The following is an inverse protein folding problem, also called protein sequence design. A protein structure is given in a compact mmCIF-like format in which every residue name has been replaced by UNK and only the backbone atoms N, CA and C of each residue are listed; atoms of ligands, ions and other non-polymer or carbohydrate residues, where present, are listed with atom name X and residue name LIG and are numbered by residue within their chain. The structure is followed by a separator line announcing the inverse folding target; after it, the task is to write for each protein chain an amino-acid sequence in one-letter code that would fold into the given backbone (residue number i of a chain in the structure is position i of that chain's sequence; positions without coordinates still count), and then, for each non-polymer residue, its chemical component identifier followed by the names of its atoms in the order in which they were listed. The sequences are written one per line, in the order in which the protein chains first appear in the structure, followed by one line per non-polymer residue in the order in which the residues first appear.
data_IF_061529165057
#
_entry.id   IF_061529165057
#
_cell.length_a   1.000
_cell.length_b   1.000
_cell.length_c   1.000
_cell.angle_alpha   90.00
_cell.angle_beta   90.00
_cell.angle_gamma   90.00
#
_symmetry.space_group_name_H-M   'P 1'
#
loop_
_entity.id
_entity.type
_entity.pdbx_description
1 polymer ?
#
# COMPACT_ATOMS: atom_id res chain seq x y z
N UNK A 1 16.31 -26.25 -11.82
CA UNK A 1 17.01 -25.65 -11.49
C UNK A 1 17.72 -24.43 -12.01
N UNK A 2 16.66 -23.14 -11.90
CA UNK A 2 17.71 -21.94 -12.65
C UNK A 2 16.93 -21.02 -12.04
N UNK A 3 17.54 -19.86 -11.51
CA UNK A 3 17.12 -18.24 -11.46
C UNK A 3 17.04 -18.10 -9.78
N UNK A 4 17.89 -18.48 -9.01
CA UNK A 4 18.35 -17.55 -8.01
C UNK A 4 19.32 -16.47 -8.07
N UNK A 5 19.75 -16.15 -8.92
CA UNK A 5 20.73 -15.65 -9.29
C UNK A 5 20.23 -13.93 -10.20
N UNK A 6 19.26 -14.05 -10.74
CA UNK A 6 19.10 -12.45 -11.48
C UNK A 6 18.69 -11.03 -10.16
N UNK A 7 18.50 -11.76 -9.33
CA UNK A 7 18.29 -10.56 -8.66
C UNK A 7 19.43 -9.50 -7.73
N UNK A 8 20.75 -9.69 -8.47
CA UNK A 8 22.09 -9.51 -7.86
C UNK A 8 22.62 -8.55 -8.40
N UNK A 9 22.05 -8.57 -9.76
CA UNK A 9 22.90 -7.84 -10.88
C UNK A 9 22.79 -6.85 -11.41
N UNK A 10 21.56 -5.82 -10.46
CA UNK A 10 21.41 -4.20 -10.59
C UNK A 10 21.27 -3.77 -9.21
N UNK A 11 22.32 -2.39 -9.39
CA UNK A 11 22.84 -1.76 -8.87
C UNK A 11 21.72 -1.26 -7.67
N UNK A 12 20.39 -1.04 -7.89
CA UNK A 12 19.41 -0.74 -7.58
C UNK A 12 18.56 -1.78 -6.43
N UNK A 13 18.93 -3.27 -6.58
CA UNK A 13 18.63 -4.65 -5.92
C UNK A 13 19.45 -5.01 -4.70
N UNK A 14 20.79 -4.55 -5.29
CA UNK A 14 22.09 -4.48 -3.93
C UNK A 14 21.54 -3.43 -2.85
N UNK A 15 21.47 -2.59 -3.44
CA UNK A 15 21.45 -1.20 -2.31
C UNK A 15 20.15 -1.49 -1.50
N UNK A 16 18.91 -2.23 -2.22
CA UNK A 16 18.07 -2.20 -1.57
C UNK A 16 17.77 -3.78 -0.59
N UNK A 17 18.53 -4.35 -0.99
CA UNK A 17 19.02 -5.90 -0.14
C UNK A 17 20.14 -5.42 0.95
N UNK A 18 21.16 -4.05 0.93
CA UNK A 18 21.56 -3.59 1.75
C UNK A 18 20.67 -2.72 3.05
N UNK A 19 19.75 -2.11 2.49
CA UNK A 19 19.04 -1.28 3.25
C UNK A 19 18.26 -2.03 4.17
N UNK A 20 18.34 -3.06 3.55
CA UNK A 20 17.26 -4.84 4.02
C UNK A 20 17.70 -5.01 5.03
N UNK A 21 18.74 -5.47 5.07
CA UNK A 21 19.84 -6.18 5.93
C UNK A 21 19.75 -5.19 6.99
N UNK A 22 20.41 -4.23 6.88
CA UNK A 22 20.52 -3.15 8.15
C UNK A 22 18.90 -2.78 8.92
N UNK A 23 17.50 -2.46 7.91
CA UNK A 23 16.88 -2.39 9.14
C UNK A 23 16.39 -3.31 9.58
N UNK A 24 16.85 -4.52 9.16
CA UNK A 24 15.99 -6.07 9.61
C UNK A 24 17.39 -6.24 11.37
N UNK A 25 18.13 -6.04 10.80
CA UNK A 25 19.39 -6.34 12.04
C UNK A 25 19.11 -5.09 13.25
N UNK A 26 18.94 -4.00 12.72
CA UNK A 26 18.57 -2.63 13.81
C UNK A 26 17.19 -3.35 14.06
N UNK A 27 15.63 -3.60 13.52
CA UNK A 27 14.61 -4.35 14.07
C UNK A 27 15.01 -5.20 15.60
N UNK A 28 15.67 -6.28 14.88
CA UNK A 28 16.32 -7.21 16.34
C UNK A 28 17.18 -6.30 17.65
N UNK A 29 17.92 -5.66 17.47
CA UNK A 29 18.71 -4.84 18.32
C UNK A 29 18.05 -4.42 19.20
N UNK A 30 16.62 -3.23 18.29
CA UNK A 30 15.37 -2.31 19.09
C UNK A 30 14.27 -3.60 19.52
N UNK A 31 14.08 -4.56 19.34
CA UNK A 31 13.09 -5.59 20.40
C UNK A 31 14.08 -5.91 21.50
N UNK A 32 15.32 -6.27 21.49
CA UNK A 32 15.87 -6.69 22.27
C UNK A 32 16.12 -5.62 23.55
N UNK A 33 16.68 -4.36 22.73
CA UNK A 33 16.73 -3.20 23.72
C UNK A 33 15.95 -2.66 24.72
N UNK A 34 14.38 -2.87 23.49
CA UNK A 34 13.21 -1.90 24.17
C UNK A 34 12.85 -3.53 25.45
N UNK A 35 12.68 -4.24 25.46
CA UNK A 35 12.85 -5.87 26.09
C UNK A 35 13.71 -5.57 27.19
N UNK A 36 14.82 -5.33 27.15
CA UNK A 36 16.03 -4.99 28.21
C UNK A 36 15.67 -3.78 29.25
N UNK A 37 15.55 -2.71 28.12
CA UNK A 37 15.21 -1.71 28.86
C UNK A 37 14.13 -1.42 29.57
N UNK A 38 13.18 -2.18 29.61
CA UNK A 38 11.49 -2.25 29.33
C UNK A 38 11.40 -0.82 28.68
N UNK A 39 11.53 -0.06 27.94
CA UNK A 39 11.29 0.97 27.21
C UNK A 39 10.24 0.27 26.13
N UNK A 40 8.66 1.22 26.28
CA UNK A 40 7.73 0.87 25.46
C UNK A 40 8.07 2.29 24.34
N UNK A 41 9.02 3.30 23.87
CA UNK A 41 9.24 4.01 22.92
C UNK A 41 10.04 2.93 21.86
N UNK A 42 11.14 2.40 22.55
CA UNK A 42 11.99 1.02 21.89
C UNK A 42 11.02 -0.43 20.91
N UNK A 43 10.08 -0.79 21.52
CA UNK A 43 8.96 -1.29 21.46
C UNK A 43 7.97 -1.09 20.09
N UNK A 44 7.82 0.54 20.39
CA UNK A 44 6.81 1.27 19.34
C UNK A 44 7.38 1.06 17.88
N UNK A 45 8.82 1.83 18.21
CA UNK A 45 9.85 1.63 17.20
C UNK A 45 10.68 0.23 16.72
N UNK A 46 10.52 -0.74 17.16
CA UNK A 46 10.72 -2.06 17.05
C UNK A 46 9.46 -2.83 16.20
N UNK A 47 8.15 -2.62 17.03
CA UNK A 47 6.62 -2.95 16.32
C UNK A 47 6.54 -2.16 14.66
N UNK A 48 7.06 -0.60 14.76
CA UNK A 48 6.46 -1.15 13.07
C UNK A 48 7.78 -1.44 11.95
N UNK A 49 9.25 -1.43 12.51
CA UNK A 49 9.73 -1.95 12.00
C UNK A 49 9.55 -3.51 11.53
N UNK A 50 9.20 -4.00 12.52
CA UNK A 50 8.36 -5.57 11.88
C UNK A 50 7.80 -5.83 11.06
N UNK A 51 6.59 -4.74 11.15
CA UNK A 51 6.04 -4.94 9.99
C UNK A 51 6.01 -4.52 8.62
N UNK A 52 6.99 -3.26 8.58
CA UNK A 52 7.58 -2.89 7.51
C UNK A 52 8.75 -4.09 6.90
N UNK A 53 9.26 -5.36 7.67
CA UNK A 53 10.14 -5.99 7.29
C UNK A 53 8.95 -7.38 6.90
N UNK A 54 7.72 -7.29 7.90
CA UNK A 54 6.99 -8.16 6.85
C UNK A 54 6.29 -7.98 5.36
N UNK A 55 5.93 -6.25 5.70
CA UNK A 55 5.46 -6.08 4.20
C UNK A 55 6.71 -6.26 3.45
N UNK A 56 7.80 -6.06 3.20
CA UNK A 56 9.01 -6.26 2.15
C UNK A 56 8.98 -7.83 1.83
N UNK A 57 8.87 -8.71 2.85
CA UNK A 57 9.01 -10.09 2.98
C UNK A 57 7.79 -10.77 2.07
N UNK A 58 6.11 -10.11 2.41
CA UNK A 58 5.29 -10.48 1.17
C UNK A 58 5.16 -9.62 0.43
N UNK A 59 6.06 -8.43 -0.62
CA UNK A 59 5.96 -8.18 -1.28
C UNK A 59 7.31 -8.63 -2.39
N UNK A 60 8.02 -9.66 -1.66
CA UNK A 60 8.96 -10.21 -2.00
C UNK A 60 8.34 -11.68 -2.64
N UNK A 61 7.60 -12.06 -1.87
CA UNK A 61 6.46 -13.51 -1.60
C UNK A 61 5.60 -13.13 -3.06
N UNK A 62 5.32 -12.24 -3.34
CA UNK A 62 3.86 -11.63 -3.93
C UNK A 62 4.52 -11.25 -5.14
N UNK A 63 5.40 -10.33 -5.51
CA UNK A 63 6.03 -10.86 -6.94
C UNK A 63 6.65 -12.47 -7.53
N UNK A 64 7.17 -12.75 -6.82
CA UNK A 64 7.03 -14.39 -6.76
C UNK A 64 6.33 -15.19 -6.97
N UNK A 65 5.04 -14.80 -6.63
CA UNK A 65 4.16 -15.48 -7.38
C UNK A 65 3.11 -15.05 -8.15
N UNK A 66 3.12 -13.39 -8.48
CA UNK A 66 2.87 -12.97 -9.59
C UNK A 66 3.47 -13.23 -10.86
N UNK A 67 4.71 -13.84 -10.96
CA UNK A 67 5.27 -14.78 -12.09
C UNK A 67 4.46 -15.75 -12.39
N UNK A 68 3.91 -16.41 -11.73
CA UNK A 68 2.82 -17.59 -12.26
C UNK A 68 2.02 -17.30 -13.27
N UNK A 69 1.94 -17.99 -14.03
CA UNK A 69 0.51 -17.97 -15.00
C UNK A 69 -0.65 -17.94 -14.25
N UNK A 70 -1.71 -17.23 -15.24
CA UNK A 70 -2.93 -17.63 -14.69
C UNK A 70 -3.49 -19.32 -14.57
N UNK A 71 -3.98 -19.70 -13.99
CA UNK A 71 -4.46 -20.75 -14.06
C UNK A 71 -6.12 -21.19 -14.16
N UNK A 72 -7.05 -22.11 -14.37
CA UNK A 72 -8.46 -22.55 -14.49
C UNK A 72 -9.10 -22.02 -13.43
N UNK A 73 -8.22 -22.02 -12.38
CA UNK A 73 -9.25 -21.62 -11.05
C UNK A 73 -8.79 -20.20 -10.81
N UNK A 74 -8.05 -19.80 -11.05
CA UNK A 74 -7.25 -17.99 -10.87
C UNK A 74 -7.31 -17.34 -12.40
N UNK A 75 -7.91 -17.33 -12.42
CA UNK A 75 -8.22 -16.92 -14.47
C UNK A 75 -7.73 -15.56 -14.58
N UNK A 76 -7.47 -14.35 -13.50
CA UNK A 76 -6.84 -13.17 -13.39
C UNK A 76 -5.15 -13.80 -12.62
N UNK A 77 -4.91 -14.99 -12.15
CA UNK A 77 -3.56 -15.52 -11.57
C UNK A 77 -4.21 -14.73 -10.15
N UNK A 78 -2.92 -14.15 -9.33
CA UNK A 78 -2.28 -14.00 -8.30
C UNK A 78 -2.41 -12.27 -7.96
N UNK A 79 -2.71 -11.63 -8.75
CA UNK A 79 -2.51 -10.13 -8.36
C UNK A 79 -3.25 -9.46 -7.18
N UNK A 80 -4.46 -10.23 -6.45
CA UNK A 80 -5.10 -9.34 -5.47
C UNK A 80 -3.91 -9.50 -4.51
N UNK A 81 -3.31 -10.48 -4.35
CA UNK A 81 -2.20 -11.54 -3.23
C UNK A 81 -1.35 -10.27 -2.60
N UNK A 82 -0.77 -9.14 -3.09
CA UNK A 82 -0.27 -8.05 -3.05
C UNK A 82 -0.97 -7.57 -2.01
N UNK A 83 -2.14 -7.07 -2.74
CA UNK A 83 -3.74 -6.48 -1.65
C UNK A 83 -3.68 -6.95 -0.40
N UNK A 84 -4.29 -8.58 -0.20
CA UNK A 84 -4.43 -9.09 1.06
C UNK A 84 -3.18 -8.93 2.13
N UNK A 85 -2.13 -9.34 1.86
CA UNK A 85 -0.59 -8.95 2.07
C UNK A 85 -0.69 -7.73 3.02
N UNK A 86 -0.85 -6.42 2.05
CA UNK A 86 -0.82 -5.20 2.81
C UNK A 86 -2.08 -4.43 3.46
N UNK A 87 -3.17 -5.64 3.48
CA UNK A 87 -4.01 -5.13 4.40
C UNK A 87 -4.13 -6.49 5.80
N UNK A 88 -3.36 -7.22 5.45
CA UNK A 88 -3.11 -8.30 6.74
C UNK A 88 -2.40 -7.45 7.19
N UNK A 89 -1.07 -6.66 6.88
CA UNK A 89 0.38 -6.29 7.49
C UNK A 89 -0.20 -4.77 8.11
N UNK A 90 -0.95 -3.90 7.57
CA UNK A 90 -2.05 -2.42 7.89
C UNK A 90 -2.51 -3.03 9.14
N UNK A 91 -3.49 -4.23 9.23
CA UNK A 91 -4.23 -4.93 10.39
C UNK A 91 -3.00 -5.53 11.58
N UNK A 92 -1.99 -6.09 11.28
CA UNK A 92 -0.98 -6.59 11.96
C UNK A 92 -0.48 -5.13 12.93
N UNK A 93 0.27 -3.92 12.21
CA UNK A 93 0.50 -3.04 12.79
C UNK A 93 -0.59 -2.31 13.52
N UNK A 94 -1.63 -1.76 13.22
CA UNK A 94 -2.78 -1.39 13.98
C UNK A 94 -2.73 -2.32 15.08
N UNK A 95 -2.69 -3.24 15.36
CA UNK A 95 -2.78 -3.93 16.73
C UNK A 95 -1.75 -3.62 16.86
N UNK A 96 -0.62 -3.92 17.01
CA UNK A 96 0.59 -3.95 17.70
C UNK A 96 0.69 -1.91 18.21
N UNK A 97 0.30 -1.31 17.51
CA UNK A 97 -0.24 0.17 17.87
C UNK A 97 -1.08 0.41 18.87
N UNK A 98 -1.73 -0.32 18.85
CA UNK A 98 -3.16 -0.70 20.22
C UNK A 98 -2.58 -1.16 21.54
N UNK A 99 -1.96 -2.18 21.23
CA UNK A 99 -1.22 -2.97 22.30
C UNK A 99 -0.38 -1.72 23.13
N UNK A 100 0.51 -1.28 22.30
CA UNK A 100 1.46 -0.35 22.90
C UNK A 100 0.65 0.93 23.51
N UNK A 101 0.01 1.46 23.02
CA UNK A 101 -0.98 2.54 23.61
C UNK A 101 -2.06 2.52 25.07
N UNK A 102 -2.26 0.71 24.39
CA UNK A 102 -3.11 0.29 25.76
C UNK A 102 -1.76 -0.04 27.32
N UNK A 103 -0.56 -0.82 27.04
CA UNK A 103 0.35 -0.76 27.60
C UNK A 103 1.05 0.49 28.26
N UNK A 104 0.95 1.97 27.46
CA UNK A 104 1.51 3.26 27.89
C UNK A 104 0.50 3.66 29.06
N UNK A 105 -0.67 3.52 28.65
CA UNK A 105 -2.20 4.00 30.09
C UNK A 105 -1.82 3.16 30.60
N UNK A 106 -1.10 2.12 30.81
CA UNK A 106 -1.18 1.22 32.08
C UNK A 106 -0.02 1.41 32.80
N UNK A 107 1.12 2.11 32.45
CA UNK A 107 2.38 2.45 33.68
C UNK A 107 2.00 3.27 33.28
N UNK A 108 1.04 4.29 33.41
CA UNK A 108 0.75 5.68 34.24
C UNK A 108 -0.03 5.23 35.66
N UNK A 109 -0.60 3.91 35.70
CA UNK A 109 -0.87 3.72 36.89
C UNK A 109 -0.34 3.01 37.91
N UNK A 110 0.90 1.56 36.97
CA UNK A 110 1.80 1.30 37.76
C UNK A 110 2.69 1.52 37.18
N UNK A 111 4.01 2.58 37.09
CA UNK A 111 5.18 2.65 36.60
C UNK A 111 6.17 1.77 36.84
N UNK A 112 6.64 1.45 35.62
CA UNK A 112 7.79 0.76 35.62
C UNK A 112 9.02 1.24 35.61
N UNK A 113 10.60 0.45 36.24
CA UNK A 113 11.59 1.42 35.99
C UNK A 113 12.15 0.78 34.42
N UNK A 114 12.08 2.62 33.69
CA UNK A 114 13.02 2.43 32.64
C UNK A 114 14.48 2.39 32.89
N UNK A 115 15.14 1.42 32.45
CA UNK A 115 16.88 1.60 31.79
C UNK A 115 17.32 2.69 31.03
N UNK A 116 17.56 4.05 31.94
CA UNK A 116 17.70 4.98 30.07
C UNK A 116 18.94 5.00 29.70
N UNK A 117 20.74 3.90 30.07
CA UNK A 117 21.48 3.75 29.58
C UNK A 117 21.45 2.70 28.09
N UNK A 118 21.00 1.60 28.40
CA UNK A 118 20.86 0.64 27.54
C UNK A 118 19.37 1.00 26.36
N UNK A 119 18.52 2.06 26.77
CA UNK A 119 17.48 2.54 26.16
C UNK A 119 18.28 3.18 25.33
N UNK A 120 18.94 4.51 25.65
CA UNK A 120 20.08 5.54 25.21
C UNK A 120 20.75 5.06 24.16
N UNK A 121 21.44 3.75 24.43
CA UNK A 121 22.54 2.87 23.41
C UNK A 121 22.04 2.70 22.23
N UNK A 122 20.57 2.15 22.49
CA UNK A 122 19.85 1.47 21.08
C UNK A 122 19.10 2.95 20.32
N UNK A 123 18.81 3.68 20.82
CA UNK A 123 18.27 4.91 20.05
C UNK A 123 19.10 5.23 19.48
N UNK A 124 20.44 5.74 19.82
CA UNK A 124 20.98 6.32 18.99
C UNK A 124 21.99 5.74 17.81
N UNK A 125 22.04 4.09 18.20
CA UNK A 125 22.60 2.96 17.12
C UNK A 125 21.43 3.70 16.41
N UNK A 126 20.22 3.02 16.73
CA UNK A 126 18.88 3.29 15.46
C UNK A 126 18.93 4.94 14.74
N UNK A 127 18.73 5.97 15.42
CA UNK A 127 19.59 7.40 14.80
C UNK A 127 20.51 7.35 13.60
N UNK A 128 21.45 6.58 14.10
CA UNK A 128 22.49 6.66 12.56
C UNK A 128 22.08 5.34 11.92
N UNK A 129 21.60 4.37 12.25
CA UNK A 129 21.12 3.19 11.30
C UNK A 129 20.22 3.64 9.89
N UNK A 130 19.20 4.34 10.57
CA UNK A 130 18.34 5.10 10.04
C UNK A 130 18.81 6.39 8.90
N UNK A 131 19.27 7.23 9.63
CA UNK A 131 20.15 8.02 8.20
C UNK A 131 21.02 7.19 7.35
N UNK A 132 22.10 6.22 7.79
CA UNK A 132 22.61 5.86 7.06
C UNK A 132 22.13 5.22 5.93
N UNK A 133 20.77 4.51 6.03
CA UNK A 133 20.04 3.96 5.26
C UNK A 133 19.49 5.17 4.12
N UNK A 134 19.24 6.57 4.99
CA UNK A 134 18.82 7.45 3.93
C UNK A 134 19.89 8.03 3.27
N UNK A 135 21.36 7.78 3.81
CA UNK A 135 21.92 8.56 3.10
C UNK A 135 22.24 7.68 1.43
N UNK A 136 21.94 6.49 1.85
CA UNK A 136 22.35 5.22 0.60
C UNK A 136 21.18 5.34 -0.15
N UNK A 137 19.93 5.49 0.01
CA UNK A 137 18.98 5.58 -0.93
C UNK A 137 19.05 6.77 -1.56
N UNK A 138 19.61 8.14 -1.29
CA UNK A 138 19.51 9.28 -1.29
C UNK A 138 20.32 9.73 -2.65
N UNK A 139 21.70 8.75 -2.33
CA UNK A 139 22.93 8.62 -3.13
C UNK A 139 22.79 8.60 -4.33
N UNK A 140 21.94 8.18 -5.00
CA UNK A 140 21.91 6.97 -6.16
C UNK A 140 20.76 7.48 -7.12
N UNK A 141 19.38 8.44 -6.64
CA UNK A 141 18.34 8.58 -8.00
C UNK A 141 18.36 10.08 -8.30
N UNK A 142 18.87 9.98 -9.69
CA UNK A 142 18.97 11.05 -10.31
C UNK A 142 17.35 11.11 -10.84
N UNK A 143 16.63 10.34 -10.80
CA UNK A 143 15.23 10.08 -11.18
C UNK A 143 14.42 10.42 -10.61
N UNK A 144 13.72 11.43 -10.38
CA UNK A 144 12.74 12.33 -10.09
C UNK A 144 11.48 11.10 -9.90
N UNK A 145 11.21 10.34 -9.20
CA UNK A 145 9.72 9.50 -9.18
C UNK A 145 9.31 9.32 -7.77
N UNK A 146 7.80 9.00 -7.66
CA UNK A 146 6.77 9.49 -6.04
C UNK A 146 7.47 8.32 -5.42
N UNK A 147 8.36 7.30 -5.91
CA UNK A 147 8.80 6.27 -4.53
C UNK A 147 9.87 6.58 -3.93
N UNK A 148 10.77 7.86 -4.47
CA UNK A 148 11.54 8.59 -3.68
C UNK A 148 11.08 8.95 -2.12
N UNK A 149 9.60 9.77 -2.85
CA UNK A 149 9.10 10.83 -1.46
C UNK A 149 8.31 9.83 -0.91
N UNK A 150 8.04 8.62 -1.14
CA UNK A 150 7.21 7.48 -0.37
C UNK A 150 8.13 7.28 0.94
N UNK A 151 9.27 6.57 0.18
CA UNK A 151 10.95 5.97 1.08
C UNK A 151 11.14 7.39 1.89
N UNK A 152 11.43 8.64 1.89
CA UNK A 152 11.89 9.65 2.49
C UNK A 152 10.55 9.98 3.53
N UNK A 153 9.07 9.86 3.04
CA UNK A 153 8.22 9.95 4.25
C UNK A 153 8.09 9.23 5.34
N UNK A 154 8.21 7.58 4.72
CA UNK A 154 8.57 6.41 6.01
C UNK A 154 10.03 6.69 6.79
N UNK A 155 10.90 7.03 6.36
CA UNK A 155 12.57 7.36 7.08
C UNK A 155 12.50 8.57 8.03
N UNK A 156 11.45 9.25 7.61
CA UNK A 156 11.26 10.51 8.58
C UNK A 156 10.76 10.33 9.74
N UNK A 157 9.37 9.21 9.61
CA UNK A 157 8.77 8.68 10.79
C UNK A 157 9.85 8.01 11.56
N UNK A 158 10.35 7.06 11.32
CA UNK A 158 11.44 6.43 11.86
C UNK A 158 12.57 6.93 12.52
N UNK A 159 12.86 8.49 12.17
CA UNK A 159 13.78 9.03 12.83
C UNK A 159 13.25 9.88 13.78
N UNK A 160 11.84 10.00 13.45
CA UNK A 160 11.03 10.66 14.56
C UNK A 160 10.90 9.91 15.80
N UNK A 161 11.22 8.50 15.61
CA UNK A 161 10.43 7.48 16.59
C UNK A 161 11.88 7.42 17.61
N UNK A 162 13.37 7.42 16.71
CA UNK A 162 14.24 7.20 17.72
C UNK A 162 14.91 8.28 18.26
N UNK A 163 14.12 9.75 17.82
CA UNK A 163 14.21 11.14 18.33
C UNK A 163 13.49 10.92 19.47
N UNK A 164 12.10 11.00 19.37
CA UNK A 164 11.45 10.40 20.53
C UNK A 164 11.82 9.86 21.99
N UNK A 165 12.69 8.49 21.79
CA UNK A 165 13.51 7.46 22.59
C UNK A 165 14.65 8.43 23.10
N UNK A 166 15.57 8.89 22.12
CA UNK A 166 16.54 9.18 22.43
C UNK A 166 16.62 10.51 23.73
N UNK A 167 15.11 11.54 23.34
CA UNK A 167 14.45 12.23 24.37
C UNK A 167 14.03 11.92 25.52
N UNK A 168 13.18 10.45 25.65
CA UNK A 168 13.05 9.96 26.78
C UNK A 168 14.30 9.92 27.76
N UNK A 169 15.23 8.88 26.90
CA UNK A 169 16.43 8.68 27.55
C UNK A 169 17.14 9.48 28.43
N UNK A 170 17.50 10.51 27.86
CA UNK A 170 17.78 10.95 28.58
C UNK A 170 17.90 12.26 29.49
N UNK A 171 16.02 12.59 29.37
CA UNK A 171 15.20 12.98 30.68
C UNK A 171 15.12 12.45 31.63
N UNK A 172 14.89 10.51 31.51
CA UNK A 172 15.65 9.18 32.52
C UNK A 172 16.88 9.50 33.15
N UNK A 173 17.61 9.66 32.41
CA UNK A 173 18.80 9.86 32.87
C UNK A 173 19.35 10.56 33.85
N UNK A 174 18.79 11.71 33.73
CA UNK A 174 18.73 13.57 34.36
C UNK A 174 18.31 13.67 35.73
N UNK A 175 16.86 12.84 35.39
CA UNK A 175 15.55 13.52 36.19
C UNK A 175 15.11 11.57 37.31
N UNK A 176 15.80 10.94 36.57
CA UNK A 176 14.46 10.04 36.89
C UNK A 176 13.00 9.83 36.71
N UNK A 177 12.73 11.13 35.97
CA UNK A 177 11.25 11.09 35.52
C UNK A 177 11.21 9.85 34.00
N UNK A 178 10.67 8.68 34.61
CA UNK A 178 10.14 7.28 33.98
C UNK A 178 8.85 7.55 33.28
N UNK A 179 8.10 8.43 33.57
CA UNK A 179 6.57 8.70 32.97
C UNK A 179 6.82 9.50 31.44
N UNK A 180 7.95 10.21 30.61
CA UNK A 180 8.34 10.51 29.59
C UNK A 180 8.38 9.31 28.58
N UNK A 181 8.79 8.50 28.74
CA UNK A 181 8.65 6.62 27.98
C UNK A 181 7.17 6.28 27.51
N UNK A 182 6.21 6.75 28.62
CA UNK A 182 4.61 6.14 27.75
C UNK A 182 4.13 7.50 27.06
N UNK A 183 4.80 8.71 27.19
CA UNK A 183 4.31 9.82 26.70
C UNK A 183 4.38 10.05 25.55
N UNK A 184 5.86 9.93 25.74
CA UNK A 184 6.71 9.89 23.88
C UNK A 184 6.37 8.82 23.31
N UNK A 185 5.87 7.17 23.86
CA UNK A 185 5.65 6.02 22.95
C UNK A 185 3.72 6.25 22.48
N UNK A 186 3.57 7.20 23.09
CA UNK A 186 1.70 7.44 22.22
C UNK A 186 1.88 8.69 21.43
N UNK A 187 2.72 9.28 21.72
CA UNK A 187 2.98 10.50 20.47
C UNK A 187 3.32 9.61 19.15
N UNK A 188 4.84 8.61 19.23
CA UNK A 188 4.93 8.20 17.88
C UNK A 188 4.28 7.38 17.18
N UNK A 189 3.09 6.34 18.70
CA UNK A 189 1.94 5.54 18.11
C UNK A 189 0.81 6.10 17.28
N UNK A 190 0.23 7.93 17.90
CA UNK A 190 -0.38 8.36 16.69
C UNK A 190 0.00 8.67 15.47
N UNK A 191 1.52 8.64 15.38
CA UNK A 191 1.59 9.02 13.92
C UNK A 191 1.55 7.69 13.05
N UNK A 192 2.15 6.68 13.92
CA UNK A 192 2.36 5.14 12.96
C UNK A 192 0.95 4.93 12.70
N UNK A 193 -0.15 5.05 13.70
CA UNK A 193 -1.67 5.08 13.56
C UNK A 193 -2.15 5.66 12.63
N UNK A 194 -1.69 6.75 12.31
CA UNK A 194 -2.35 7.73 11.11
C UNK A 194 -1.50 6.65 10.20
N UNK A 195 -0.78 6.38 9.80
CA UNK A 195 -0.17 5.72 8.42
C UNK A 195 -1.11 4.42 8.59
N UNK A 196 -1.15 3.71 9.36
CA UNK A 196 -1.40 1.76 9.34
C UNK A 196 -2.43 2.34 9.23
N UNK A 197 -3.90 3.19 9.56
CA UNK A 197 -5.18 3.29 9.38
C UNK A 197 -5.53 4.12 7.94
N UNK A 198 -4.49 4.60 7.37
CA UNK A 198 -4.26 4.91 5.78
C UNK A 198 -4.53 4.12 4.90
N UNK A 199 -3.26 3.26 5.35
CA UNK A 199 -3.16 1.77 4.24
C UNK A 199 -4.19 1.00 4.60
N UNK A 200 -4.46 0.79 5.36
CA UNK A 200 -5.74 -0.66 6.16
C UNK A 200 -6.97 -0.26 5.28
N UNK A 201 -7.42 1.40 4.80
CA UNK A 201 -8.31 1.87 4.25
C UNK A 201 -8.61 1.54 2.48
N UNK A 202 -6.73 2.14 2.25
CA UNK A 202 -6.71 1.97 0.98
C UNK A 202 -6.59 0.13 0.50
N UNK A 203 -6.24 -0.05 1.09
CA UNK A 203 -5.63 -1.58 0.82
C UNK A 203 -7.69 -2.29 0.97
N UNK A 204 -8.45 -2.06 2.09
CA UNK A 204 -9.41 -2.42 2.11
C UNK A 204 -10.64 -2.52 0.86
N UNK A 205 -10.47 -0.91 0.76
CA UNK A 205 -11.03 -0.42 -0.58
C UNK A 205 -10.94 -0.96 -2.11
N UNK A 206 -9.27 -1.52 -1.77
CA UNK A 206 -8.92 -2.52 -3.12
C UNK A 206 -9.43 -3.93 -3.29
N UNK A 207 -9.48 -4.28 -2.12
CA UNK A 207 -10.31 -5.60 -1.95
C UNK A 207 -11.97 -5.43 -2.33
N UNK A 208 -12.08 -4.89 -2.05
CA UNK A 208 -13.68 -4.47 -2.39
C UNK A 208 -14.22 -3.99 -3.65
N UNK A 209 -12.97 -4.17 -4.65
CA UNK A 209 -12.75 -3.69 -5.97
C UNK A 209 -13.38 -2.14 -6.34
N UNK A 210 -13.21 -1.73 -5.19
CA UNK A 210 -13.15 0.00 -5.78
C UNK A 210 -12.30 0.74 -6.67
N UNK A 211 -13.04 1.85 -7.10
CA UNK A 211 -12.27 2.94 -8.54
C UNK A 211 -10.81 3.00 -7.94
N UNK A 212 -9.81 3.06 -8.26
CA UNK A 212 -8.87 3.41 -8.36
C UNK A 212 -8.75 5.33 -7.69
N UNK A 213 -8.33 6.38 -6.17
CA UNK A 213 -8.78 7.37 -6.46
C UNK A 213 -8.27 8.77 -7.48
N UNK A 214 -7.17 8.11 -8.23
CA UNK A 214 -6.89 8.81 -9.13
C UNK A 214 -7.84 9.08 -10.67
N UNK A 215 -8.50 8.28 -10.33
CA UNK A 215 -9.49 8.11 -11.74
C UNK A 215 -10.81 8.59 -11.62
N UNK A 216 -11.12 9.73 -12.26
CA UNK A 216 -12.72 10.38 -12.22
C UNK A 216 -13.55 9.50 -13.67
N UNK A 217 -14.49 8.99 -13.13
CA UNK A 217 -14.99 8.10 -14.08
C UNK A 217 -15.97 8.97 -15.06
N UNK A 218 -16.59 9.81 -14.48
CA UNK A 218 -17.16 10.77 -15.33
C UNK A 218 -16.35 11.68 -16.48
N UNK A 219 -15.72 11.71 -15.85
CA UNK A 219 -14.19 12.65 -16.41
C UNK A 219 -13.60 11.76 -17.82
N UNK A 220 -13.62 10.51 -17.13
CA UNK A 220 -13.03 9.62 -18.09
C UNK A 220 -14.10 9.35 -19.45
N UNK A 221 -15.38 9.58 -19.00
CA UNK A 221 -16.44 8.95 -19.76
C UNK A 221 -16.61 10.06 -20.69
N UNK A 222 -16.66 11.35 -20.42
CA UNK A 222 -16.63 12.53 -21.22
C UNK A 222 -15.59 13.06 -22.02
N UNK A 223 -14.37 12.51 -21.73
CA UNK A 223 -13.02 12.51 -22.69
C UNK A 223 -13.41 11.43 -23.84
N UNK A 224 -13.63 10.43 -23.32
CA UNK A 224 -14.35 9.04 -24.56
C UNK A 224 -15.22 9.49 -25.62
N UNK A 225 -16.09 10.31 -25.24
CA UNK A 225 -17.15 10.65 -25.98
C UNK A 225 -16.45 12.14 -27.07
N UNK A 226 -15.74 12.72 -26.05
CA UNK A 226 -15.07 13.79 -26.79
C UNK A 226 -13.68 13.27 -27.86
N UNK A 227 -12.96 12.61 -27.65
CA UNK A 227 -11.93 12.44 -28.14
C UNK A 227 -12.24 11.28 -29.08
N UNK A 228 -13.36 10.59 -29.95
CA UNK A 228 -12.85 9.21 -30.76
C UNK A 228 -14.48 9.91 -30.99
N UNK A 229 -14.54 10.03 -32.38
CA UNK A 229 -15.95 10.93 -33.02
C UNK A 229 -16.94 9.94 -33.29
N UNK A 230 -16.98 8.05 -33.14
CA UNK A 230 -17.63 7.31 -33.41
C UNK A 230 -18.65 7.09 -32.04
N UNK A 231 -17.89 7.68 -31.03
CA UNK A 231 -18.43 7.30 -29.97
C UNK A 231 -19.33 8.02 -29.23
N UNK A 232 -20.81 7.97 -29.10
CA UNK A 232 -21.93 8.55 -28.63
C UNK A 232 -21.98 8.91 -26.89
N UNK A 233 -21.78 7.53 -26.75
CA UNK A 233 -21.96 7.66 -25.25
C UNK A 233 -21.36 6.18 -24.09
N UNK A 234 -20.54 6.46 -22.98
CA UNK A 234 -20.29 5.49 -22.10
C UNK A 234 -21.12 5.17 -21.01
N UNK A 235 -21.78 4.06 -20.85
CA UNK A 235 -22.27 3.81 -19.76
C UNK A 235 -21.50 2.42 -18.85
N UNK A 236 -22.38 1.91 -17.88
CA UNK A 236 -21.88 0.97 -17.14
C UNK A 236 -20.55 0.64 -16.92
N UNK A 237 -20.00 1.54 -16.37
CA UNK A 237 -18.47 2.08 -16.34
C UNK A 237 -18.19 1.12 -15.10
N UNK A 238 -17.31 0.13 -14.65
CA UNK A 238 -16.85 -0.28 -13.82
C UNK A 238 -15.11 -0.34 -14.02
N UNK A 239 -14.35 0.22 -13.22
CA UNK A 239 -13.47 -0.14 -12.57
C UNK A 239 -12.88 -0.26 -11.06
N UNK A 240 -12.39 -1.55 -11.30
CA UNK A 240 -11.21 -1.38 -10.11
C UNK A 240 -9.53 -1.97 -10.51
N UNK A 241 -8.95 -1.92 -9.15
CA UNK A 241 -7.45 -2.27 -9.08
C UNK A 241 -7.67 -3.84 -8.82
N UNK A 242 -6.13 -4.66 -8.89
CA UNK A 242 -6.14 -5.74 -8.63
C UNK A 242 -4.37 -5.74 -8.88
N UNK A 243 -4.05 -5.45 -7.59
CA UNK A 243 -2.38 -5.01 -7.40
C UNK A 243 -1.94 -3.94 -7.90
N UNK A 244 -1.28 -4.00 -8.68
CA UNK A 244 -0.88 -2.97 -9.50
C UNK A 244 -1.65 -2.66 -11.10
N UNK A 245 -1.84 -3.65 -11.17
CA UNK A 245 -3.12 -3.66 -12.56
C UNK A 245 -4.65 -3.17 -12.77
N UNK A 246 -4.93 -1.99 -13.43
CA UNK A 246 -5.90 -1.81 -13.22
C UNK A 246 -6.92 -2.32 -14.29
N UNK A 247 -8.31 -2.48 -13.98
CA UNK A 247 -9.14 -3.47 -14.68
C UNK A 247 -10.42 -2.74 -14.75
N UNK A 248 -10.93 -2.67 -16.21
CA UNK A 248 -11.88 -2.02 -16.11
C UNK A 248 -12.68 -3.14 -17.53
N UNK A 249 -14.44 -2.80 -17.06
CA UNK A 249 -15.44 -3.11 -17.83
C UNK A 249 -16.39 -2.01 -18.20
N UNK A 250 -16.76 -1.54 -19.23
CA UNK A 250 -17.63 -0.32 -20.14
C UNK A 250 -18.35 -0.82 -21.26
N UNK A 251 -19.07 -0.30 -21.15
CA UNK A 251 -20.08 -0.16 -22.46
C UNK A 251 -20.27 0.97 -23.27
N UNK A 252 -20.04 0.83 -24.33
CA UNK A 252 -19.55 2.09 -25.27
C UNK A 252 -20.55 1.88 -26.48
N UNK A 253 -21.18 2.92 -26.37
CA UNK A 253 -22.51 3.18 -27.65
C UNK A 253 -21.93 3.75 -29.13
N UNK A 254 -21.64 2.85 -30.17
CA UNK A 254 -21.04 3.69 -31.46
C UNK A 254 -21.90 4.13 -32.34
N UNK A 255 -21.51 5.28 -33.10
CA UNK A 255 -21.79 4.67 -34.36
C UNK A 255 -21.39 3.88 -34.99
N UNK A 256 -22.63 2.97 -36.33
CA UNK A 256 -21.66 2.02 -36.83
C UNK A 256 -20.87 2.51 -37.44
N UNK A 257 -19.37 1.05 -37.22
CA UNK A 257 -18.26 1.81 -37.56
C UNK A 257 -17.88 1.43 -39.00
N UNK A 258 -17.12 1.60 -39.65
CA UNK A 258 -16.56 1.51 -40.99
C UNK A 258 -15.92 -0.09 -40.76
N UNK A 259 -15.06 -0.16 -39.24
CA UNK A 259 -14.15 -0.96 -38.87
C UNK A 259 -14.46 -1.12 -37.65
N UNK A 260 -14.72 -2.20 -37.06
CA UNK A 260 -15.13 -2.43 -35.70
C UNK A 260 -13.93 -2.68 -34.62
N UNK A 261 -13.16 -3.25 -35.30
CA UNK A 261 -11.48 -3.83 -34.55
C UNK A 261 -10.87 -2.52 -34.19
N UNK A 262 -10.52 -1.79 -35.47
CA UNK A 262 -9.86 -0.36 -35.26
C UNK A 262 -10.33 0.15 -34.47
N UNK A 263 -11.64 0.78 -34.17
CA UNK A 263 -12.69 1.53 -33.07
C UNK A 263 -12.11 0.69 -31.65
N UNK A 264 -12.56 -0.60 -31.70
CA UNK A 264 -11.99 -1.10 -30.42
C UNK A 264 -10.50 -1.02 -29.95
N UNK A 265 -9.20 -0.79 -30.86
CA UNK A 265 -8.27 -0.94 -30.58
C UNK A 265 -7.53 0.56 -30.16
N UNK A 266 -8.86 1.62 -30.83
CA UNK A 266 -8.14 2.72 -30.89
C UNK A 266 -8.19 2.87 -29.33
N UNK A 267 -9.70 3.14 -28.66
CA UNK A 267 -10.25 3.06 -27.39
C UNK A 267 -9.64 2.43 -26.32
N UNK A 268 -9.08 1.20 -26.78
CA UNK A 268 -7.97 0.33 -25.77
C UNK A 268 -6.62 1.28 -25.77
N UNK A 269 -6.30 1.43 -26.92
CA UNK A 269 -5.03 2.12 -26.73
C UNK A 269 -5.34 3.40 -25.95
N UNK A 270 -6.30 4.39 -26.38
CA UNK A 270 -6.85 5.83 -25.42
C UNK A 270 -6.32 5.22 -24.13
N UNK A 271 -7.77 4.58 -23.45
CA UNK A 271 -7.32 3.95 -22.23
C UNK A 271 -5.97 3.48 -21.65
N UNK A 272 -5.14 2.95 -21.99
CA UNK A 272 -3.65 2.70 -22.13
C UNK A 272 -2.57 4.17 -21.65
N UNK A 273 -2.96 4.57 -23.16
CA UNK A 273 -2.21 6.13 -22.79
C UNK A 273 -2.59 6.84 -21.94
N UNK A 274 -3.82 7.03 -21.70
CA UNK A 274 -4.30 8.18 -21.12
C UNK A 274 -4.50 8.18 -19.54
N UNK A 275 -4.91 6.44 -18.81
CA UNK A 275 -5.22 6.41 -17.66
C UNK A 275 -4.97 4.84 -17.49
N UNK A 276 -3.91 4.55 -17.73
CA UNK A 276 -3.04 3.55 -17.89
C UNK A 276 -3.95 2.21 -17.50
N UNK A 277 -5.17 2.17 -18.18
CA UNK A 277 -5.84 0.64 -18.24
C UNK A 277 -5.27 -0.21 -18.94
N UNK A 278 -4.42 -1.37 -19.01
CA UNK A 278 -3.68 -2.31 -19.69
C UNK A 278 -4.99 -3.39 -20.12
N UNK A 279 -5.94 -3.33 -19.12
CA UNK A 279 -7.15 -4.67 -19.83
C UNK A 279 -8.60 -4.14 -19.47
N UNK A 280 -9.05 -3.59 -20.18
CA UNK A 280 -10.81 -3.47 -20.48
C UNK A 280 -11.58 -4.25 -21.44
N UNK A 281 -12.11 -4.79 -20.98
CA UNK A 281 -13.85 -5.58 -21.69
C UNK A 281 -14.57 -4.26 -21.73
N UNK A 282 -14.58 -3.92 -23.26
CA UNK A 282 -15.47 -2.95 -24.13
C UNK A 282 -16.86 -4.00 -24.81
N UNK A 283 -18.07 -3.25 -24.11
CA UNK A 283 -18.94 -4.08 -24.81
C UNK A 283 -19.76 -2.94 -25.54
N UNK A 284 -19.75 -3.00 -27.13
CA UNK A 284 -20.06 -2.33 -28.33
C UNK A 284 -21.40 -2.35 -28.33
N UNK A 285 -21.93 -0.99 -28.04
CA UNK A 285 -23.72 -1.28 -28.77
C UNK A 285 -24.08 -0.12 -29.81
N UNK A 286 -24.63 -0.96 -30.62
CA UNK A 286 -25.19 0.37 -31.82
C UNK A 286 -26.92 1.03 -31.43
N UNK A 287 -27.59 0.52 -30.45
CA UNK A 287 -28.43 1.42 -29.29
C UNK A 287 -28.58 1.75 -28.71
N UNK A 288 -28.93 2.91 -28.39
CA UNK A 288 -29.43 3.67 -27.29
C UNK A 288 -30.15 2.77 -26.41
N UNK A 289 -28.87 3.06 -25.03
CA UNK A 289 -29.93 1.57 -24.09
C UNK A 289 -30.92 2.52 -23.36
N UNK A 290 -32.50 1.83 -23.26
CA UNK A 290 -33.47 2.39 -22.58
C UNK A 290 -33.07 2.81 -21.40
N UNK A 291 -32.20 2.14 -20.49
CA UNK A 291 -31.97 2.34 -18.92
C UNK A 291 -31.13 2.69 -18.84
N UNK A 292 -31.10 3.88 -18.02
CA UNK A 292 -29.72 5.11 -17.43
C UNK A 292 -28.82 3.80 -16.61
N UNK A 293 -28.25 3.07 -16.00
CA UNK A 293 -27.54 2.04 -15.59
C UNK A 293 -27.82 0.49 -16.38
N UNK A 294 -27.49 0.21 -16.93
CA UNK A 294 -28.02 -1.57 -16.87
C UNK A 294 -27.97 -2.43 -15.49
N UNK A 295 -28.91 -2.34 -14.91
CA UNK A 295 -29.13 -2.57 -13.48
C UNK A 295 -28.48 -3.94 -12.57
N UNK A 296 -27.65 -3.22 -11.90
CA UNK A 296 -26.49 -4.20 -11.00
C UNK A 296 -27.46 -3.88 -10.08
N UNK A 297 -28.02 -4.64 -9.46
CA UNK A 297 -29.53 -4.81 -8.22
C UNK A 297 -30.81 -4.57 -8.05
N UNK A 298 -31.00 -4.35 -9.19
CA UNK A 298 -32.49 -4.67 -9.66
C UNK A 298 -32.71 -6.21 -10.16
N UNK A 299 -32.96 -7.23 -9.29
CA UNK A 299 -33.76 -8.39 -10.15
C UNK A 299 -34.81 -8.05 -10.89
N UNK A 300 -34.64 -8.43 -12.10
CA UNK A 300 -35.37 -8.41 -13.59
C UNK A 300 -36.46 -9.36 -13.18
N UNK A 301 -37.73 -8.77 -12.58
CA UNK A 301 -39.01 -8.94 -13.01
C UNK A 301 -39.24 -9.81 -14.05
N UNK A 302 -38.99 -10.88 -14.24
CA UNK A 302 -39.25 -11.34 -15.24
C UNK A 302 -40.47 -11.87 -16.03
N UNK A 303 -41.05 -10.96 -16.92
CA UNK A 303 -42.05 -10.98 -17.99
C UNK A 303 -41.72 -11.54 -19.11
N UNK A 304 -41.23 -12.75 -19.19
CA UNK A 304 -41.21 -12.98 -20.79
C UNK A 304 -42.54 -13.21 -21.55
N UNK A 305 -42.35 -12.18 -22.25
CA UNK A 305 -43.65 -12.45 -23.30
C UNK A 305 -43.49 -12.65 -24.31
N UNK A 306 -42.99 -13.98 -24.31
CA UNK A 306 -43.20 -14.93 -25.68
C UNK A 306 -44.03 -14.81 -26.50
N UNK A 307 -44.32 -13.66 -27.30
CA UNK A 307 -45.05 -13.65 -28.84
C UNK A 307 -44.06 -14.90 -29.69
N UNK A 308 -45.03 -16.56 -29.82
CA UNK A 308 -45.42 -16.88 -30.68
C UNK A 308 -45.97 -16.46 -32.15
N UNK A 309 -45.42 -16.24 -32.45
CA UNK A 309 -45.93 -16.31 -34.41
C UNK A 309 -46.01 -17.87 -34.52
#
# INVERSE_FOLDING_TARGET
MANSSFFLQDSNSRRLLIAFIITTLFMVAEVIGGLLSSSLALLADAGHMVTDAMALLLALVAVHFAQRKPNMRHTFGYLRLTTVAAFVNAGALFLIVLLIVWEAMHRFVEPHDVLGVPMLIVAIAGFFANLFSFWILHRGTEEKNINVRAATLHILGDLLGSVGAIVAAIVILMTGWTPIDPILSILVSVLVLRSAWRLLKESFHELLEGAPHDVDIDKLRQALCTNIDEVRDVHHVHLWQAGEQRLMTLHVQVAPPNDHDDLLQRIQQYLLTHYNIAHATIQTEYQHCKKADCDIGQLVSTTCKVHHH
#
